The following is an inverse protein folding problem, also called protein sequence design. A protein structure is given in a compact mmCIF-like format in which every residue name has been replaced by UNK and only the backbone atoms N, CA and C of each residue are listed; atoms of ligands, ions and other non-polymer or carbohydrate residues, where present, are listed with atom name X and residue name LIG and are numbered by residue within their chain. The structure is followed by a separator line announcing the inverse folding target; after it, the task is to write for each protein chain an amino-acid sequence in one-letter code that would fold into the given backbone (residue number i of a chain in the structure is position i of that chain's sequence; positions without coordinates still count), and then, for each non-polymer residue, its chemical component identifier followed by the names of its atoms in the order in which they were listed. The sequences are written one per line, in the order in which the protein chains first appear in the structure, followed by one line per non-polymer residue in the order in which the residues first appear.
data_IF_197410706687
#
_entry.id   IF_197410706687
#
_cell.length_a   1.000
_cell.length_b   1.000
_cell.length_c   1.000
_cell.angle_alpha   90.00
_cell.angle_beta   90.00
_cell.angle_gamma   90.00
#
_symmetry.space_group_name_H-M   'P 1'
#
loop_
_entity.id
_entity.type
_entity.pdbx_description
1 polymer ?
#
# COMPACT_ATOMS: atom_id res chain seq x y z
N UNK A 1 -24.65 24.95 12.39
CA UNK A 1 -23.09 24.33 12.43
C UNK A 1 -23.19 24.45 11.03
N UNK A 2 -21.53 24.53 10.55
CA UNK A 2 -21.37 24.86 8.93
C UNK A 2 -20.53 23.22 9.09
N UNK A 3 -20.15 23.03 8.63
CA UNK A 3 -19.51 21.24 9.05
C UNK A 3 -17.80 21.56 8.75
N UNK A 4 -17.17 20.96 9.26
CA UNK A 4 -16.09 21.04 9.66
C UNK A 4 -15.32 20.94 8.05
N UNK A 5 -14.63 21.80 8.14
CA UNK A 5 -13.74 21.96 7.06
C UNK A 5 -12.49 21.23 6.83
N UNK A 6 -12.37 20.39 6.10
CA UNK A 6 -10.88 19.38 5.45
C UNK A 6 -9.98 20.52 5.52
N UNK A 7 -8.63 19.83 6.34
CA UNK A 7 -7.58 20.83 5.89
C UNK A 7 -6.76 19.30 5.05
N UNK A 8 -6.40 20.46 3.81
CA UNK A 8 -5.59 19.44 3.01
C UNK A 8 -3.46 19.66 3.36
N UNK A 9 -3.40 18.79 3.48
CA UNK A 9 -1.88 18.12 4.12
C UNK A 9 -0.62 17.70 2.77
N UNK A 10 -1.26 17.64 1.79
CA UNK A 10 -0.36 16.99 0.64
C UNK A 10 -1.39 16.58 -0.43
N UNK A 11 -1.11 17.25 -1.47
CA UNK A 11 -1.84 16.71 -3.27
C UNK A 11 -0.65 16.46 -4.06
N UNK A 12 -0.69 15.28 -4.77
CA UNK A 12 0.01 15.24 -5.74
C UNK A 12 -0.91 14.66 -6.76
N UNK A 13 -0.95 15.09 -8.52
CA UNK A 13 -1.90 14.72 -9.48
C UNK A 13 -1.08 13.63 -10.51
N UNK A 14 -0.26 13.95 -10.07
CA UNK A 14 1.90 13.05 -10.93
C UNK A 14 1.57 13.77 -12.49
N UNK A 15 1.25 14.75 -12.72
CA UNK A 15 0.89 15.31 -14.12
C UNK A 15 2.48 15.46 -14.27
N UNK A 16 3.69 15.85 -13.12
CA UNK A 16 4.66 16.38 -13.64
C UNK A 16 5.71 15.38 -13.22
N UNK A 17 5.24 13.65 -13.24
CA UNK A 17 5.58 12.61 -12.62
C UNK A 17 5.86 12.40 -11.30
N UNK A 18 6.70 11.32 -10.36
CA UNK A 18 7.09 11.13 -9.67
C UNK A 18 8.38 12.13 -9.23
N UNK A 19 8.37 13.11 -8.91
CA UNK A 19 9.44 13.97 -8.30
C UNK A 19 10.18 13.72 -7.09
N UNK A 20 11.45 12.66 -7.81
CA UNK A 20 11.80 12.66 -6.53
C UNK A 20 13.44 12.88 -6.42
N UNK A 21 14.26 12.78 -4.81
CA UNK A 21 15.35 13.66 -4.72
C UNK A 21 16.00 14.35 -3.81
N UNK A 22 16.44 15.37 -3.29
CA UNK A 22 16.10 15.98 -2.24
C UNK A 22 15.70 17.59 -2.38
N UNK A 23 14.83 17.57 -1.34
CA UNK A 23 13.39 18.57 -1.29
C UNK A 23 12.35 18.25 -1.91
N UNK A 24 12.70 17.32 -2.65
CA UNK A 24 11.24 16.45 -3.50
C UNK A 24 10.18 16.10 -2.34
N UNK A 25 9.01 16.10 -3.16
CA UNK A 25 7.85 15.38 -2.14
C UNK A 25 7.79 13.97 -1.88
N UNK A 26 8.24 13.13 -2.93
CA UNK A 26 8.61 11.94 -3.08
C UNK A 26 9.85 11.27 -2.91
N UNK A 27 10.58 9.70 -2.35
CA UNK A 27 11.33 9.22 -2.11
C UNK A 27 10.98 7.62 -2.89
N UNK A 28 12.09 7.37 -3.69
CA UNK A 28 12.22 6.50 -4.13
C UNK A 28 12.87 5.35 -3.52
N UNK A 29 12.11 3.75 -3.23
CA UNK A 29 12.33 2.71 -2.33
C UNK A 29 13.60 2.05 -2.89
N UNK A 30 15.11 2.09 -2.91
CA UNK A 30 15.70 0.89 -3.53
C UNK A 30 15.90 -0.62 -3.16
N UNK A 31 15.82 -1.32 -4.01
CA UNK A 31 15.24 -2.60 -3.95
C UNK A 31 16.70 -3.41 -5.09
N UNK A 32 17.16 -4.60 -3.83
CA UNK A 32 18.76 -5.00 -4.48
C UNK A 32 19.41 -4.05 -5.11
N UNK A 33 19.66 -4.25 -6.10
CA UNK A 33 20.90 -3.01 -6.84
C UNK A 33 19.92 -2.21 -7.55
N UNK A 34 18.85 -2.42 -7.88
CA UNK A 34 18.01 -1.08 -8.63
C UNK A 34 17.83 -0.10 -7.47
N UNK A 35 18.91 1.23 -7.48
CA UNK A 35 18.39 2.29 -7.04
C UNK A 35 16.73 3.09 -6.44
N UNK A 36 16.38 2.85 -7.37
CA UNK A 36 15.09 3.25 -7.33
C UNK A 36 14.07 2.41 -7.27
N UNK A 37 14.18 1.37 -7.09
CA UNK A 37 13.22 0.13 -7.04
C UNK A 37 13.26 -0.21 -8.05
N UNK A 38 12.12 -1.80 -8.50
CA UNK A 38 12.08 -2.67 -9.43
C UNK A 38 10.87 -2.00 -9.92
N UNK A 39 10.96 -0.64 -10.53
CA UNK A 39 9.77 0.07 -11.27
C UNK A 39 10.36 1.22 -12.58
N UNK A 40 9.59 0.96 -13.58
CA UNK A 40 10.08 2.03 -14.76
C UNK A 40 8.61 3.07 -14.34
N UNK A 41 9.09 4.63 -14.14
CA UNK A 41 7.70 5.45 -14.05
C UNK A 41 7.93 5.85 -15.38
N UNK A 42 6.34 6.08 -15.76
CA UNK A 42 5.76 7.08 -16.72
C UNK A 42 4.80 8.04 -16.47
N UNK A 43 4.76 9.03 -16.98
CA UNK A 43 3.98 10.58 -16.52
C UNK A 43 2.86 10.23 -18.10
N UNK A 44 1.93 10.22 -17.62
CA UNK A 44 -0.13 10.17 -18.63
C UNK A 44 -0.50 11.45 -18.37
N UNK A 45 -1.59 11.91 -19.20
CA UNK A 45 -2.30 13.13 -18.50
C UNK A 45 -3.51 12.62 -17.40
N UNK A 46 -3.54 11.58 -16.87
CA UNK A 46 -4.55 11.35 -15.84
C UNK A 46 -3.71 10.91 -14.55
N UNK A 47 -2.56 10.93 -14.54
CA UNK A 47 -1.30 10.67 -14.02
C UNK A 47 -0.15 10.00 -14.07
N UNK A 48 0.03 8.89 -13.63
CA UNK A 48 1.46 7.79 -13.06
C UNK A 48 1.04 6.77 -13.79
N UNK A 49 2.09 6.27 -14.75
CA UNK A 49 2.10 4.22 -14.95
C UNK A 49 3.49 3.74 -14.43
N UNK A 50 3.07 3.07 -13.59
CA UNK A 50 4.52 1.84 -12.73
C UNK A 50 4.16 0.69 -13.51
N UNK A 51 5.51 0.30 -14.27
CA UNK A 51 5.36 -1.17 -14.65
C UNK A 51 7.13 -1.49 -14.28
N UNK A 52 6.95 -3.06 -13.92
CA UNK A 52 8.38 -3.72 -13.56
C UNK A 52 9.75 -2.80 -14.82
N UNK A 53 11.18 -2.96 -13.96
CA UNK A 53 12.12 -2.90 -15.04
C UNK A 53 12.05 -4.03 -16.10
N UNK A 54 11.68 -5.18 -15.43
CA UNK A 54 12.31 -6.56 -16.52
C UNK A 54 11.06 -6.59 -17.52
N UNK A 55 11.52 -7.56 -18.70
CA UNK A 55 10.36 -7.87 -19.83
C UNK A 55 10.40 -9.40 -19.62
N UNK A 56 9.44 -10.18 -19.96
CA UNK A 56 9.04 -11.54 -20.55
C UNK A 56 9.83 -11.67 -22.24
N UNK A 57 10.72 -12.41 -21.63
CA UNK A 57 11.37 -12.61 -23.13
C UNK A 57 10.54 -13.37 -23.98
N UNK A 58 9.68 -14.13 -23.79
CA UNK A 58 8.75 -14.84 -24.85
C UNK A 58 7.33 -13.54 -25.35
N UNK A 59 6.88 -13.41 -24.03
CA UNK A 59 5.83 -12.58 -24.51
C UNK A 59 6.17 -10.87 -25.20
N UNK A 60 7.04 -10.25 -24.69
CA UNK A 60 7.78 -8.78 -24.40
C UNK A 60 7.11 -8.12 -23.33
N UNK A 61 6.03 -8.76 -22.41
CA UNK A 61 4.81 -8.10 -21.19
C UNK A 61 6.19 -7.61 -19.90
N UNK A 62 6.01 -6.52 -19.79
CA UNK A 62 6.49 -6.05 -18.50
C UNK A 62 6.34 -7.27 -17.55
N UNK A 63 7.67 -7.74 -16.44
CA UNK A 63 7.87 -8.44 -15.69
C UNK A 63 9.05 -8.38 -14.63
N UNK A 64 8.32 -8.55 -13.24
CA UNK A 64 9.87 -8.14 -12.43
C UNK A 64 10.67 -8.73 -12.58
N UNK A 65 11.58 -7.67 -12.04
CA UNK A 65 13.32 -8.19 -12.09
C UNK A 65 13.77 -9.66 -11.68
N UNK A 66 14.38 -9.82 -11.73
CA UNK A 66 14.58 -11.18 -10.79
C UNK A 66 15.58 -10.70 -9.95
N UNK A 67 15.63 -11.24 -8.65
CA UNK A 67 16.18 -10.58 -8.03
C UNK A 67 17.66 -11.41 -7.56
N UNK A 68 18.84 -11.00 -7.17
CA UNK A 68 20.02 -11.40 -6.94
C UNK A 68 20.21 -12.12 -5.34
N UNK A 69 19.19 -11.79 -4.56
CA UNK A 69 19.31 -12.13 -3.16
C UNK A 69 17.88 -12.85 -3.17
N UNK A 70 17.26 -13.46 -1.92
CA UNK A 70 15.74 -13.52 -1.41
C UNK A 70 14.78 -12.38 -1.90
N UNK A 71 13.87 -12.63 -2.53
CA UNK A 71 12.93 -12.20 -2.91
C UNK A 71 12.54 -10.91 -1.75
N UNK A 72 12.12 -10.00 -1.98
CA UNK A 72 11.75 -8.71 -1.11
C UNK A 72 10.31 -8.18 -1.70
N UNK A 73 9.60 -8.74 -0.77
CA UNK A 73 8.30 -8.45 -0.89
C UNK A 73 7.98 -7.33 -1.55
N UNK A 74 8.36 -5.84 -1.45
CA UNK A 74 8.12 -4.62 -1.94
C UNK A 74 9.11 -4.56 -2.91
N UNK A 75 8.92 -4.33 -3.90
CA UNK A 75 9.30 -4.24 -5.32
C UNK A 75 9.82 -3.00 -5.81
N UNK A 76 8.88 -2.31 -5.74
CA UNK A 76 9.25 -0.65 -5.68
C UNK A 76 7.91 -0.09 -5.20
N UNK A 77 8.49 0.98 -5.02
CA UNK A 77 7.44 1.98 -3.72
C UNK A 77 8.08 3.52 -3.91
N UNK A 78 6.95 4.04 -3.76
CA UNK A 78 7.48 5.95 -3.63
C UNK A 78 6.94 6.28 -2.53
N UNK A 79 7.14 6.85 -1.85
CA UNK A 79 6.82 6.77 -0.14
C UNK A 79 6.76 8.91 -0.13
N UNK A 80 5.66 9.70 0.74
CA UNK A 80 5.96 10.87 0.46
C UNK A 80 6.98 11.42 1.38
N UNK A 81 7.70 12.18 1.54
CA UNK A 81 8.78 12.77 2.14
C UNK A 81 7.97 14.00 3.29
N UNK A 82 7.15 13.58 3.39
CA UNK A 82 7.12 15.03 4.59
C UNK A 82 7.08 14.64 5.69
N UNK A 83 7.33 15.30 6.79
CA UNK A 83 7.69 15.27 8.13
C UNK A 83 7.17 16.02 8.48
N UNK A 84 6.37 15.40 10.18
CA UNK A 84 5.45 16.13 10.89
C UNK A 84 5.92 17.36 11.73
N UNK A 85 5.36 17.93 12.60
CA UNK A 85 5.81 19.17 13.29
C UNK A 85 6.79 18.75 14.58
N UNK A 86 6.19 17.31 15.01
CA UNK A 86 7.26 16.37 15.84
C UNK A 86 8.48 16.23 15.32
N UNK A 87 8.90 16.67 14.02
CA UNK A 87 10.43 15.98 13.07
C UNK A 87 10.22 14.67 12.80
N UNK A 88 8.85 13.85 13.14
CA UNK A 88 9.33 12.63 12.63
C UNK A 88 8.61 12.22 10.85
N UNK A 89 9.38 11.61 10.38
CA UNK A 89 8.77 11.20 8.74
C UNK A 89 7.06 10.48 9.17
N UNK A 90 6.27 11.21 8.02
CA UNK A 90 4.71 10.67 7.41
C UNK A 90 3.84 12.23 8.44
N UNK A 91 2.96 12.14 8.18
CA UNK A 91 1.56 13.04 8.87
C UNK A 91 0.99 12.04 10.09
N UNK A 92 0.98 13.23 10.90
CA UNK A 92 0.67 13.03 12.17
C UNK A 92 -0.91 13.12 12.36
N UNK A 93 -0.90 11.88 13.45
CA UNK A 93 -2.29 11.53 13.86
C UNK A 93 -2.73 12.64 14.79
N UNK A 94 -3.82 13.35 15.26
CA UNK A 94 -3.92 14.53 16.11
C UNK A 94 -5.35 13.76 16.49
N UNK A 95 -5.37 14.41 17.73
CA UNK A 95 -6.71 13.61 19.13
C UNK A 95 -7.81 14.90 18.41
N UNK A 96 -9.46 14.45 17.85
CA UNK A 96 -10.01 14.94 17.51
C UNK A 96 -9.69 15.09 16.38
N UNK A 97 -9.04 14.54 15.13
CA UNK A 97 -8.94 14.78 13.90
C UNK A 97 -9.21 12.82 13.64
N UNK A 98 -9.90 12.71 12.12
CA UNK A 98 -9.76 11.75 11.14
C UNK A 98 -8.73 12.58 10.24
N UNK A 99 -7.30 11.92 10.15
CA UNK A 99 -6.35 11.53 9.15
C UNK A 99 -6.62 10.73 7.95
N UNK A 100 -6.92 11.33 6.84
CA UNK A 100 -7.50 10.49 5.99
C UNK A 100 -6.52 10.07 4.57
N UNK A 101 -5.93 9.47 3.98
CA UNK A 101 -5.14 9.53 2.50
C UNK A 101 -5.87 8.50 1.56
N UNK A 102 -6.22 9.35 0.39
CA UNK A 102 -6.69 9.20 -0.92
C UNK A 102 -5.98 8.91 -2.35
N UNK A 103 -6.47 8.05 -3.22
CA UNK A 103 -5.45 7.53 -4.03
C UNK A 103 -6.66 7.11 -5.36
N UNK A 104 -6.66 7.69 -6.61
CA UNK A 104 -7.29 7.02 -7.39
C UNK A 104 -6.17 6.17 -8.20
N UNK A 105 -6.60 4.36 -8.00
CA UNK A 105 -5.81 3.97 -8.51
C UNK A 105 -6.53 2.45 -9.34
N UNK A 106 -5.88 2.18 -10.68
CA UNK A 106 -5.75 0.65 -11.54
C UNK A 106 -4.64 0.05 -11.42
N UNK A 107 -4.89 -1.39 -11.68
CA UNK A 107 -4.31 -2.40 -11.99
C UNK A 107 -3.87 -3.51 -12.98
N UNK A 108 -3.40 -3.79 -13.67
CA UNK A 108 -3.47 -5.04 -14.42
C UNK A 108 -1.79 -6.09 -14.35
N UNK A 109 -2.10 -7.18 -14.38
CA UNK A 109 -1.46 -7.93 -14.34
C UNK A 109 -0.73 -8.76 -16.00
N UNK A 110 0.28 -9.35 -15.82
CA UNK A 110 0.96 -9.83 -17.08
C UNK A 110 1.20 -10.90 -16.72
N UNK A 111 1.13 -12.10 -17.53
CA UNK A 111 2.07 -13.51 -17.05
C UNK A 111 1.64 -14.26 -16.57
N UNK A 112 0.54 -13.88 -15.79
CA UNK A 112 -0.59 -14.74 -14.94
C UNK A 112 -0.85 -16.06 -15.01
N UNK A 113 -0.97 -16.49 -16.30
CA UNK A 113 -1.72 -17.57 -16.67
C UNK A 113 -0.38 -18.85 -17.06
N UNK A 114 0.78 -18.64 -16.65
CA UNK A 114 1.70 -19.31 -16.80
C UNK A 114 2.40 -20.44 -15.68
N UNK A 115 2.06 -19.77 -14.64
CA UNK A 115 2.53 -19.98 -13.07
C UNK A 115 3.18 -21.58 -12.92
N UNK A 116 3.91 -21.66 -12.24
CA UNK A 116 4.37 -23.31 -12.10
C UNK A 116 4.32 -23.43 -10.49
N UNK A 117 2.95 -22.66 -9.70
CA UNK A 117 2.67 -23.05 -8.37
C UNK A 117 1.82 -24.10 -8.46
N UNK A 118 1.50 -25.25 -7.45
CA UNK A 118 0.20 -26.05 -7.47
C UNK A 118 -0.44 -25.12 -5.91
N UNK A 119 0.19 -24.85 -5.30
CA UNK A 119 -0.59 -23.94 -4.20
C UNK A 119 -1.37 -22.49 -4.72
N UNK A 120 -1.26 -22.19 -5.82
CA UNK A 120 -2.02 -21.07 -6.54
C UNK A 120 -3.11 -21.29 -6.97
N UNK A 121 -4.38 -21.74 -6.79
CA UNK A 121 -5.50 -21.84 -7.23
C UNK A 121 -5.96 -20.93 -8.31
N UNK A 122 -5.88 -19.76 -8.29
CA UNK A 122 -6.65 -18.22 -9.35
C UNK A 122 -5.18 -17.16 -9.19
N UNK A 123 -4.20 -17.42 -10.08
CA UNK A 123 -2.97 -16.26 -10.12
C UNK A 123 -3.59 -14.78 -10.52
N UNK A 124 -4.77 -14.46 -10.92
CA UNK A 124 -5.21 -13.29 -11.30
C UNK A 124 -5.79 -12.65 -9.82
N UNK A 125 -5.50 -13.56 -8.50
CA UNK A 125 -6.35 -12.44 -7.57
C UNK A 125 -5.02 -12.91 -6.19
N UNK A 126 -4.16 -13.88 -6.91
CA UNK A 126 -2.92 -13.76 -5.40
C UNK A 126 -1.82 -13.35 -5.36
N UNK A 127 -2.10 -12.00 -4.13
CA UNK A 127 -0.93 -11.03 -4.15
C UNK A 127 0.11 -11.89 -3.92
N UNK A 128 0.54 -12.83 -3.59
CA UNK A 128 1.88 -13.21 -3.87
C UNK A 128 2.41 -13.38 -5.21
N UNK A 129 1.75 -13.24 -6.21
CA UNK A 129 2.17 -13.58 -7.69
C UNK A 129 2.77 -12.17 -8.58
N UNK A 130 1.50 -11.03 -7.65
CA UNK A 130 1.63 -9.77 -8.40
C UNK A 130 0.76 -8.66 -7.58
N UNK A 131 0.93 -7.78 -7.17
CA UNK A 131 -0.22 -6.60 -6.37
C UNK A 131 0.80 -5.18 -6.51
N UNK A 132 -0.26 -4.19 -6.35
CA UNK A 132 -0.04 -3.06 -5.94
C UNK A 132 -1.09 -2.12 -5.70
N UNK A 133 -0.77 -0.92 -5.07
CA UNK A 133 -1.57 0.22 -4.44
C UNK A 133 -1.21 0.65 -3.03
N UNK A 134 -1.94 1.33 -2.90
CA UNK A 134 -1.59 2.25 -1.79
C UNK A 134 -1.21 1.18 -0.22
N UNK A 135 -0.46 2.77 -0.16
CA UNK A 135 0.51 1.86 1.06
C UNK A 135 0.32 3.10 2.36
N UNK A 136 0.21 3.21 3.60
CA UNK A 136 -0.38 3.52 4.86
C UNK A 136 0.55 2.75 5.62
N UNK A 137 1.84 3.22 6.45
CA UNK A 137 2.63 2.85 7.33
C UNK A 137 2.84 3.81 7.94
N UNK A 138 3.05 3.11 9.81
CA UNK A 138 3.73 3.94 11.01
C UNK A 138 4.88 3.23 11.19
N UNK A 139 5.90 3.56 10.80
CA UNK A 139 7.32 3.30 11.23
C UNK A 139 7.88 2.64 12.62
N UNK A 140 7.19 3.41 13.66
CA UNK A 140 7.50 3.11 14.79
C UNK A 140 6.58 2.10 15.40
N UNK A 141 5.27 1.93 15.15
CA UNK A 141 4.50 1.03 15.93
C UNK A 141 4.36 -0.42 14.94
N UNK A 142 4.90 -0.35 13.37
CA UNK A 142 4.82 -1.46 12.81
C UNK A 142 3.47 -1.54 12.20
N UNK A 143 2.57 -0.76 12.02
CA UNK A 143 1.25 -0.77 11.82
C UNK A 143 1.08 -0.14 10.46
N UNK A 144 0.30 -1.27 9.31
CA UNK A 144 0.13 -1.37 7.96
C UNK A 144 -1.71 -1.00 7.83
N UNK A 145 -2.03 -0.32 6.96
CA UNK A 145 -3.15 0.23 6.68
C UNK A 145 -2.85 0.54 4.79
N UNK A 146 -2.76 -0.88 4.67
CA UNK A 146 -2.60 -1.00 3.02
C UNK A 146 -4.10 -1.39 2.03
N UNK A 147 -4.42 -0.73 0.56
CA UNK A 147 -4.71 -1.90 -0.40
C UNK A 147 -3.58 -2.09 -0.94
N UNK A 148 -4.20 -3.29 -1.61
CA UNK A 148 -3.22 -4.20 -2.87
C UNK A 148 -4.84 -4.58 -3.67
N UNK A 149 -4.26 -4.41 -5.13
CA UNK A 149 -5.00 -4.69 -5.73
C UNK A 149 -4.35 -5.67 -6.43
N UNK A 150 -5.08 -6.89 -7.23
CA UNK A 150 -4.43 -7.74 -8.07
C UNK A 150 -5.05 -7.50 -9.64
N UNK A 151 -4.70 -8.49 -10.51
CA UNK A 151 -5.13 -8.24 -11.70
C UNK A 151 -7.11 -8.57 -11.87
N UNK A 152 -7.76 -9.41 -10.86
CA UNK A 152 -9.10 -9.33 -10.53
C UNK A 152 -9.49 -9.18 -9.37
N UNK A 153 -9.02 -8.68 -8.07
CA UNK A 153 -9.48 -8.77 -7.01
C UNK A 153 -8.84 -7.35 -6.09
N UNK A 154 -9.54 -6.48 -5.47
CA UNK A 154 -9.09 -5.95 -4.27
C UNK A 154 -9.46 -6.02 -2.90
N UNK A 155 -7.81 -5.92 -2.06
CA UNK A 155 -7.37 -6.71 -0.79
C UNK A 155 -7.82 -5.41 0.13
N UNK A 156 -8.29 -5.06 1.17
CA UNK A 156 -7.65 -4.74 1.89
C UNK A 156 -6.86 -5.13 2.65
N UNK A 157 -5.25 -4.64 3.51
CA UNK A 157 -4.58 -5.02 4.15
C UNK A 157 -4.32 -4.43 5.27
N UNK A 158 -4.05 -4.95 6.12
CA UNK A 158 -4.24 -5.02 8.01
C UNK A 158 -3.10 -5.60 8.44
N UNK A 159 -1.96 -5.22 9.21
CA UNK A 159 -0.67 -5.38 9.18
C UNK A 159 -0.21 -5.01 10.52
N UNK A 160 0.74 -6.12 10.99
CA UNK A 160 1.73 -5.28 11.74
C UNK A 160 3.35 -5.98 11.16
N UNK A 161 3.61 -5.37 11.27
CA UNK A 161 5.39 -5.53 10.98
C UNK A 161 6.38 -5.70 11.82
N UNK A 162 7.20 -6.83 12.08
CA UNK A 162 8.43 -7.04 13.05
C UNK A 162 9.48 -6.46 13.03
N UNK A 163 9.50 -5.04 13.38
CA UNK A 163 10.20 -3.57 13.26
C UNK A 163 11.53 -3.75 13.58
N UNK A 164 11.60 -5.36 14.45
CA UNK A 164 12.62 -5.45 15.45
C UNK A 164 12.51 -6.89 15.67
N UNK A 165 13.65 -7.67 15.63
CA UNK A 165 13.53 -9.25 16.15
C UNK A 165 13.35 -9.13 17.52
N UNK A 166 13.67 -8.29 18.53
CA UNK A 166 14.17 -8.16 19.84
C UNK A 166 12.41 -7.99 20.17
N UNK A 167 11.28 -7.69 19.48
CA UNK A 167 9.78 -6.84 20.11
C UNK A 167 9.33 -8.27 19.87
N UNK A 168 8.38 -8.53 20.91
CA UNK A 168 8.16 -9.13 21.59
C UNK A 168 6.08 -9.64 20.92
N UNK A 169 5.88 -8.22 21.05
CA UNK A 169 4.71 -8.05 20.31
C UNK A 169 4.08 -9.03 19.05
N UNK A 170 2.75 -8.97 18.92
CA UNK A 170 2.25 -9.47 18.05
C UNK A 170 2.25 -9.15 16.47
N UNK A 171 2.52 -10.07 15.67
CA UNK A 171 3.59 -9.75 14.20
C UNK A 171 2.51 -10.46 13.35
N UNK A 172 1.65 -9.75 12.25
CA UNK A 172 0.84 -10.35 11.36
C UNK A 172 0.55 -9.78 10.55
N UNK A 173 0.05 -10.66 9.35
CA UNK A 173 -0.38 -9.76 8.12
C UNK A 173 -2.06 -10.32 7.90
N UNK A 174 -3.10 -9.56 7.87
CA UNK A 174 -4.52 -9.43 7.20
C UNK A 174 -4.55 -9.58 5.81
N UNK A 175 -5.22 -9.80 5.14
CA UNK A 175 -5.15 -9.88 3.79
C UNK A 175 -7.07 -10.31 3.51
N UNK A 176 -7.55 -8.73 3.56
CA UNK A 176 -9.56 -9.37 3.30
C UNK A 176 -9.82 -9.25 1.86
N UNK A 177 -10.22 -9.84 0.94
CA UNK A 177 -10.79 -9.52 -0.14
C UNK A 177 -12.07 -9.10 0.03
N UNK A 178 -12.22 -7.74 -0.38
CA UNK A 178 -13.06 -6.41 -0.42
C UNK A 178 -14.06 -6.67 -1.74
N UNK A 179 -13.45 -6.66 -2.31
CA UNK A 179 -14.22 -6.58 -4.17
C UNK A 179 -13.59 -7.01 -4.94
N UNK A 180 -14.44 -7.62 -5.62
CA UNK A 180 -14.17 -8.15 -7.35
C UNK A 180 -13.95 -6.91 -8.52
N UNK A 181 -12.74 -7.23 -9.34
CA UNK A 181 -12.76 -5.46 -10.24
C UNK A 181 -12.18 -6.46 -11.67
N UNK A 182 -12.54 -5.55 -12.16
CA UNK A 182 -11.88 -5.52 -13.64
C UNK A 182 -10.85 -5.35 -14.07
N UNK A 183 -9.84 -5.72 -14.60
CA UNK A 183 -8.25 -5.18 -14.71
C UNK A 183 -8.74 -3.71 -15.63
N UNK A 184 -7.59 -2.60 -15.11
CA UNK A 184 -7.75 -1.40 -15.47
C UNK A 184 -8.80 -0.24 -14.84
N UNK A 185 -9.40 -1.02 -14.60
CA UNK A 185 -10.74 -0.33 -13.12
C UNK A 185 -10.15 0.61 -12.58
N UNK A 186 -10.41 1.68 -12.86
CA UNK A 186 -10.01 3.05 -11.46
C UNK A 186 -10.63 2.89 -10.23
N UNK A 187 -10.34 2.32 -9.15
CA UNK A 187 -10.85 2.84 -7.82
C UNK A 187 -10.34 3.81 -7.26
N UNK A 188 -11.23 4.61 -6.47
CA UNK A 188 -10.95 5.75 -5.45
C UNK A 188 -10.65 4.96 -4.03
N UNK A 189 -9.47 5.06 -3.79
CA UNK A 189 -9.14 3.90 -2.92
C UNK A 189 -8.95 5.00 -1.18
N UNK A 190 -9.24 4.35 -0.14
CA UNK A 190 -9.23 5.61 1.11
C UNK A 190 -8.92 5.01 1.99
N UNK A 191 -8.00 5.72 2.84
CA UNK A 191 -7.80 5.04 4.68
C UNK A 191 -7.90 6.15 5.26
N UNK A 192 -8.39 5.94 6.26
CA UNK A 192 -8.58 7.06 7.84
C UNK A 192 -8.46 6.37 8.88
N UNK A 193 -7.59 7.29 9.63
CA UNK A 193 -7.24 6.71 10.78
C UNK A 193 -7.97 8.07 11.96
N UNK A 194 -8.54 7.35 13.04
CA UNK A 194 -8.95 8.55 13.97
C UNK A 194 -8.50 7.96 15.46
N UNK A 195 -7.48 9.01 15.33
CA UNK A 195 -6.91 8.66 17.04
C UNK A 195 -7.34 8.73 17.88
N UNK A 196 -8.70 9.42 18.46
CA UNK A 196 -9.10 9.55 19.84
C UNK A 196 -10.23 8.21 19.64
N UNK A 197 -10.88 7.33 18.60
CA UNK A 197 -11.36 6.10 18.82
C UNK A 197 -10.04 5.15 18.69
N UNK A 198 -9.13 5.22 17.80
CA UNK A 198 -8.16 4.37 17.51
C UNK A 198 -8.89 2.78 16.48
N UNK A 199 -9.71 3.95 15.62
CA UNK A 199 -10.32 3.53 14.21
C UNK A 199 -9.51 3.99 13.16
N UNK A 200 -9.47 2.69 12.55
CA UNK A 200 -8.51 2.53 11.36
C UNK A 200 -10.19 1.91 10.31
N UNK A 201 -10.02 3.01 9.03
CA UNK A 201 -11.49 2.44 8.00
C UNK A 201 -10.43 2.49 6.72
N UNK A 202 -11.27 1.29 6.38
CA UNK A 202 -11.00 1.46 4.48
C UNK A 202 -12.02 1.48 3.59
N UNK A 203 -12.13 2.59 2.61
CA UNK A 203 -13.26 2.60 1.97
C UNK A 203 -13.07 2.65 0.23
N UNK A 204 -13.72 2.21 -0.41
CA UNK A 204 -13.19 1.68 -1.91
C UNK A 204 -14.78 2.48 -2.52
N UNK A 205 -14.37 3.38 -3.65
CA UNK A 205 -15.73 4.06 -4.38
C UNK A 205 -16.56 4.87 -3.66
N UNK A 206 -16.02 5.43 -2.07
CA UNK A 206 -17.03 5.75 -1.33
C UNK A 206 -17.17 4.84 -0.16
N UNK A 207 -17.55 3.72 -0.49
CA UNK A 207 -18.32 2.60 0.43
C UNK A 207 -17.27 2.14 1.76
N UNK A 208 -17.51 1.83 2.66
CA UNK A 208 -16.85 1.26 3.77
C UNK A 208 -16.31 0.09 3.36
N UNK A 209 -15.40 -0.68 3.63
CA UNK A 209 -15.31 -2.18 3.36
C UNK A 209 -14.50 -2.92 4.38
N UNK A 210 -13.86 -2.38 5.23
CA UNK A 210 -13.11 -2.46 6.07
C UNK A 210 -13.17 -1.71 7.40
N UNK A 211 -12.93 -2.13 8.63
CA UNK A 211 -12.79 -1.19 9.87
C UNK A 211 -12.12 -2.19 11.23
N UNK A 212 -11.37 -1.22 11.48
CA UNK A 212 -10.50 -1.91 12.56
C UNK A 212 -10.51 -0.99 13.74
N UNK A 213 -10.72 -1.36 15.01
CA UNK A 213 -11.32 -0.86 16.34
C UNK A 213 -9.87 -1.03 17.74
N UNK A 214 -9.17 -2.50 17.04
CA UNK A 214 -8.35 -2.39 18.21
C UNK A 214 -6.83 -2.68 17.49
N UNK A 215 -6.58 -1.28 17.13
CA UNK A 215 -5.12 -1.74 16.56
C UNK A 215 -3.79 -2.37 17.07
N UNK A 216 -3.19 -2.95 16.42
CA UNK A 216 -2.52 -3.61 17.00
C UNK A 216 -2.41 -4.96 17.39
N UNK A 217 -3.91 -5.43 17.49
CA UNK A 217 -4.24 -7.04 17.54
C UNK A 217 -4.72 -7.97 16.42
N UNK A 218 -4.91 -8.66 16.37
CA UNK A 218 -5.21 -9.83 15.50
C UNK A 218 -7.03 -10.46 15.82
N UNK A 219 -7.66 -9.07 15.22
CA UNK A 219 -8.87 -8.76 15.46
C UNK A 219 -10.00 -9.43 14.61
N UNK A 220 -9.62 -9.51 13.21
CA UNK A 220 -10.11 -10.24 12.58
C UNK A 220 -10.20 -11.43 12.33
N UNK A 221 -11.05 -12.32 11.19
CA UNK A 221 -11.03 -13.46 11.12
C UNK A 221 -9.97 -14.08 10.35
N UNK A 222 -9.79 -15.40 11.30
CA UNK A 222 -8.68 -16.29 10.79
C UNK A 222 -8.26 -16.83 9.66
N UNK A 223 -9.48 -16.65 8.56
CA UNK A 223 -9.52 -16.98 7.76
C UNK A 223 -8.69 -16.25 6.42
N UNK A 224 -8.38 -14.97 7.07
CA UNK A 224 -7.65 -14.23 6.19
C UNK A 224 -6.37 -13.50 6.60
N UNK A 225 -6.03 -14.50 7.81
CA UNK A 225 -4.22 -13.97 8.55
C UNK A 225 -3.64 -14.74 7.03
N UNK A 226 -2.42 -14.24 6.91
CA UNK A 226 -1.98 -14.45 5.29
C UNK A 226 -0.56 -14.88 6.48
N UNK A 227 -0.20 -14.18 7.72
CA UNK A 227 1.29 -14.39 7.91
C UNK A 227 0.92 -14.10 9.56
N UNK A 228 1.44 -15.15 10.33
CA UNK A 228 1.36 -14.96 12.03
C UNK A 228 2.61 -15.57 12.37
N UNK A 229 3.58 -14.80 12.59
CA UNK A 229 4.89 -14.41 13.59
C UNK A 229 4.99 -14.83 14.95
N UNK A 230 3.87 -14.91 15.64
CA UNK A 230 3.13 -14.88 17.46
C UNK A 230 3.55 -13.66 17.80
N UNK A 231 3.55 -13.45 19.20
CA UNK A 231 4.15 -13.01 19.79
C UNK A 231 2.70 -12.02 20.44
N UNK A 232 2.86 -11.13 21.31
CA UNK A 232 2.22 -10.65 22.66
C UNK A 232 0.99 -9.88 22.08
N UNK A 233 -0.48 -10.05 22.43
CA UNK A 233 -1.20 -9.01 21.96
C UNK A 233 -1.25 -8.00 22.45
N UNK A 234 -0.93 -6.30 22.12
CA UNK A 234 -0.67 -5.25 22.38
C UNK A 234 -1.76 -4.29 21.74
N UNK A 235 -2.46 -3.51 21.97
CA UNK A 235 -3.31 -2.20 21.24
C UNK A 235 -1.81 -1.22 20.85
N UNK A 236 -2.09 -0.58 19.81
CA UNK A 236 -1.39 0.76 19.83
C UNK A 236 -1.79 1.60 19.10
N UNK A 237 -1.90 2.96 19.56
CA UNK A 237 -2.22 3.94 18.35
C UNK A 237 -0.80 4.77 17.76
N UNK A 238 -0.95 4.68 16.75
CA UNK A 238 -0.46 5.22 15.54
C UNK A 238 -0.17 6.61 15.50
N UNK A 239 1.47 6.89 15.98
CA UNK A 239 1.28 8.42 16.14
C UNK A 239 1.59 9.57 14.56
N UNK A 240 1.82 8.87 13.61
CA UNK A 240 2.25 8.95 12.30
C UNK A 240 1.72 8.25 11.11
N UNK A 241 1.37 8.87 10.06
CA UNK A 241 1.51 7.24 8.67
C UNK A 241 2.63 8.28 7.79
N UNK A 242 3.48 7.42 7.23
CA UNK A 242 4.37 7.46 5.71
C UNK A 242 3.07 7.25 4.72
N UNK A 243 2.55 7.84 3.58
CA UNK A 243 1.74 7.56 2.51
C UNK A 243 2.93 7.10 1.43
N UNK A 244 2.59 6.19 0.65
CA UNK A 244 2.93 6.18 -0.71
C UNK A 244 2.31 4.65 -1.86
N UNK A 245 2.89 4.98 -3.14
CA UNK A 245 2.72 3.80 -3.72
C UNK A 245 3.57 2.45 -4.20
N UNK A 246 3.20 1.26 -3.91
CA UNK A 246 3.95 0.36 -4.55
C UNK A 246 3.50 -0.62 -5.35
N UNK A 247 4.56 -1.66 -6.04
CA UNK A 247 4.27 -2.70 -6.91
C UNK A 247 4.98 -3.67 -5.63
N UNK A 248 4.29 -4.74 -5.51
CA UNK A 248 4.83 -6.00 -4.80
C UNK A 248 4.38 -7.55 -5.23
N UNK A 249 5.45 -8.73 -5.24
CA UNK A 249 5.45 -9.75 -5.52
C UNK A 249 6.20 -10.52 -4.23
N UNK A 250 6.02 -11.71 -4.28
CA UNK A 250 6.81 -12.73 -3.24
C UNK A 250 7.30 -13.65 -4.48
N UNK A 251 6.73 -14.02 -5.21
CA UNK A 251 7.20 -15.07 -6.21
C UNK A 251 7.29 -14.94 -7.51
N UNK A 252 8.44 -15.31 -8.31
CA UNK A 252 8.77 -14.54 -9.66
C UNK A 252 9.23 -15.60 -10.22
N UNK A 253 8.32 -15.39 -11.81
CA UNK A 253 8.49 -16.92 -12.41
C UNK A 253 8.32 -15.82 -13.98
N UNK A 254 8.39 -14.52 -14.58
CA UNK A 254 8.09 -14.13 -15.35
C UNK A 254 6.55 -12.87 -15.49
N UNK A 255 6.36 -13.35 -14.25
CA UNK A 255 5.05 -11.70 -14.68
C UNK A 255 5.20 -11.01 -13.65
N UNK A 256 4.26 -9.82 -14.33
CA UNK A 256 4.40 -8.67 -13.96
C UNK A 256 3.27 -7.65 -13.25
N UNK A 257 3.17 -6.78 -13.48
CA UNK A 257 1.86 -5.63 -13.22
C UNK A 257 2.61 -4.09 -13.47
N UNK A 258 1.13 -3.76 -13.90
CA UNK A 258 1.18 -2.67 -14.85
C UNK A 258 0.20 -1.56 -13.49
N UNK A 259 0.69 -0.73 -12.59
CA UNK A 259 0.18 0.40 -11.24
C UNK A 259 -0.49 1.45 -12.52
N UNK A 260 -1.69 2.25 -12.49
CA UNK A 260 -1.57 3.62 -12.96
C UNK A 260 -2.59 4.13 -11.54
N UNK A 261 -2.03 4.72 -11.46
CA UNK A 261 -2.17 6.04 -10.31
C UNK A 261 -2.76 7.87 -10.45
N UNK A 262 -3.94 7.99 -10.40
CA UNK A 262 -3.82 9.64 -10.44
C UNK A 262 -3.94 9.84 -8.97
N UNK A 263 -4.83 11.09 -8.51
CA UNK A 263 -4.62 11.64 -7.55
C UNK A 263 -4.52 11.56 -6.22
N UNK A 264 -3.17 11.61 -5.50
CA UNK A 264 -2.85 10.89 -4.45
C UNK A 264 -3.39 12.47 -3.24
N UNK A 265 -3.65 12.13 -2.42
CA UNK A 265 -4.55 13.37 -1.42
C UNK A 265 -4.12 12.83 0.34
N UNK A 266 -4.14 14.10 1.20
CA UNK A 266 -3.74 13.84 2.34
C UNK A 266 -4.39 15.13 2.84
N UNK A 267 -5.34 14.42 4.16
CA UNK A 267 -6.07 15.73 4.29
C UNK A 267 -6.63 15.20 5.92
N UNK A 268 -6.78 16.09 6.84
CA UNK A 268 -7.28 16.23 8.31
C UNK A 268 -8.38 16.69 8.53
N UNK A 269 -9.03 16.59 9.25
CA UNK A 269 -10.75 16.54 9.04
C UNK A 269 -11.09 16.86 10.39
N UNK A 270 -11.15 18.06 11.84
CA UNK A 270 -11.73 17.84 12.69
C UNK A 270 -13.02 17.14 12.91
N UNK A 271 -12.86 16.22 14.32
CA UNK A 271 -14.48 15.54 14.56
C UNK A 271 -14.82 15.74 15.91
N UNK A 272 -15.73 16.08 16.14
CA UNK A 272 -16.35 16.70 17.15
C UNK A 272 -16.85 15.92 18.21
#
# INVERSE_FOLDING_TARGET
MTAPTAQQLFEDDFTDGVRSGAGAPWRLRPVDALPTGDGVVRTTPDGLVVVPTGVDARSGAPAFAQPATPVQHLRWAAFTTHVSPSGRPGFETVDGHLLTVSADVALRGFGLDTHPYDDVADATVDIRLGAGGLISVDLESGIVFDFFLTHHRLYAVYERLELRPEARFAAFTYAVPVADRRPEQVHRLEVSFERATGTARWRVDGAEVLSVDRVGTRCLDAAYLKRDNGGVEESVLPGQFSYGLGLFADRMYGQGVELSAGRLRVTAVPRS
#
